data_IF_609303415097
#
_entry.id   IF_609303415097
#
_cell.length_a   1.000
_cell.length_b   1.000
_cell.length_c   1.000
_cell.angle_alpha   90.00
_cell.angle_beta   90.00
_cell.angle_gamma   90.00
#
_symmetry.space_group_name_H-M   'P 1'
#
loop_
_entity.id
_entity.type
_entity.pdbx_description
1 polymer ?
#
# COMPACT_ATOMS: atom_id res chain seq x y z
N UNK A 1 0.10 7.43 18.66
CA UNK A 1 0.28 6.91 17.28
C UNK A 1 -0.70 5.67 17.39
N UNK A 2 -1.49 5.19 16.81
CA UNK A 2 -1.59 3.70 16.32
C UNK A 2 -0.76 3.37 15.55
N UNK A 3 -0.15 2.13 16.29
CA UNK A 3 0.85 0.85 15.42
C UNK A 3 -0.08 1.31 14.14
N UNK A 4 1.15 1.06 13.26
CA UNK A 4 0.50 0.85 11.51
C UNK A 4 0.36 -0.46 11.13
N UNK A 5 -1.05 -0.89 11.61
CA UNK A 5 -1.37 -2.64 11.01
C UNK A 5 -1.09 -3.00 9.66
N UNK A 6 -0.23 -2.94 9.40
CA UNK A 6 0.59 -3.63 8.12
C UNK A 6 -0.29 -5.04 7.62
N UNK A 7 -1.16 -5.94 8.19
CA UNK A 7 -1.82 -6.64 7.42
C UNK A 7 -2.87 -6.26 7.02
N UNK A 8 -4.04 -4.99 8.03
CA UNK A 8 -4.56 -4.53 7.35
C UNK A 8 -4.41 -3.23 6.33
N UNK A 9 -3.18 -3.22 6.13
CA UNK A 9 -2.84 -2.24 4.95
C UNK A 9 -3.19 -3.17 3.87
N UNK A 10 -2.36 -4.26 3.85
CA UNK A 10 -2.46 -5.63 3.29
C UNK A 10 -3.68 -5.97 2.34
N UNK A 11 -4.38 -6.13 3.17
CA UNK A 11 -6.10 -6.69 3.25
C UNK A 11 -6.85 -5.79 2.21
N UNK A 12 -6.18 -4.01 2.69
CA UNK A 12 -6.90 -2.95 1.86
C UNK A 12 -6.30 -2.70 0.72
N UNK A 13 -5.19 -3.20 0.49
CA UNK A 13 -4.80 -3.43 -1.00
C UNK A 13 -5.39 -4.50 -2.09
N UNK A 14 -6.15 -5.30 -1.52
CA UNK A 14 -6.48 -6.56 -2.07
C UNK A 14 -6.15 -8.07 -2.31
N UNK A 15 -4.48 -7.58 -1.08
CA UNK A 15 -3.64 -8.77 -0.99
C UNK A 15 -2.66 -8.68 -1.68
N UNK A 16 -1.62 -9.85 -1.52
CA UNK A 16 -0.08 -9.59 -2.17
C UNK A 16 -0.61 -9.96 -3.81
N UNK A 17 -1.49 -10.72 -4.57
CA UNK A 17 -1.95 -10.80 -5.73
C UNK A 17 -2.06 -9.14 -6.25
N UNK A 18 -2.66 -8.41 -5.70
CA UNK A 18 -3.24 -7.33 -6.53
C UNK A 18 -2.63 -5.96 -6.44
N UNK A 19 -1.21 -6.22 -5.95
CA UNK A 19 -0.41 -4.84 -6.40
C UNK A 19 1.24 -5.69 -6.94
N UNK A 20 1.71 -4.59 -7.51
CA UNK A 20 2.97 -4.29 -7.88
C UNK A 20 4.23 -3.76 -7.99
N UNK A 21 5.33 -3.35 -8.18
CA UNK A 21 6.21 -2.33 -8.62
C UNK A 21 6.59 -1.79 -7.05
N UNK A 22 6.50 -1.47 -5.92
CA UNK A 22 6.47 -1.00 -4.96
C UNK A 22 7.40 -0.08 -4.93
N UNK A 23 7.64 1.56 -4.92
CA UNK A 23 8.45 2.24 -5.08
C UNK A 23 8.19 3.19 -4.60
N UNK A 24 9.42 4.04 -3.50
CA UNK A 24 8.88 5.13 -2.62
C UNK A 24 9.65 6.58 -3.42
N UNK A 25 8.97 7.07 -3.37
CA UNK A 25 9.14 8.68 -3.54
C UNK A 25 8.93 9.75 -2.94
N UNK A 26 9.97 9.90 -1.78
CA UNK A 26 10.55 10.91 -0.98
C UNK A 26 9.42 10.15 0.06
N UNK A 27 8.38 11.33 0.38
CA UNK A 27 7.19 10.61 1.60
C UNK A 27 6.38 9.80 0.27
N UNK A 28 6.27 9.72 -0.70
CA UNK A 28 4.99 8.46 -1.44
C UNK A 28 5.31 7.47 -1.39
N UNK A 29 4.47 6.26 -1.72
CA UNK A 29 4.79 4.95 -2.04
C UNK A 29 3.50 4.70 -2.97
N UNK A 30 4.28 4.48 -4.17
CA UNK A 30 3.82 4.14 -5.33
C UNK A 30 3.77 2.37 -5.95
N UNK A 31 2.30 2.44 -5.80
CA UNK A 31 2.50 0.33 -6.15
C UNK A 31 1.19 0.36 -7.65
N UNK A 32 2.08 -0.37 -8.47
CA UNK A 32 0.87 -0.49 -9.49
C UNK A 32 -0.15 -1.41 -8.77
N UNK A 33 -1.33 -0.89 -8.93
CA UNK A 33 -2.30 -1.94 -8.83
C UNK A 33 -3.12 -2.85 -10.09
N UNK A 34 -3.63 -4.20 -9.71
CA UNK A 34 -3.62 -5.19 -10.76
C UNK A 34 -5.86 -4.79 -10.92
N UNK A 35 -6.37 -4.54 -9.90
CA UNK A 35 -7.40 -4.60 -9.78
C UNK A 35 -8.00 -3.66 -8.58
N UNK A 36 -8.33 -2.60 -9.46
CA UNK A 36 -8.84 -1.65 -8.27
C UNK A 36 -9.81 -1.32 -7.48
N UNK A 37 -11.10 -2.43 -7.83
CA UNK A 37 -11.83 -2.92 -7.36
C UNK A 37 -11.93 -3.54 -6.12
N UNK A 38 -10.89 -4.18 -5.99
CA UNK A 38 -10.30 -5.00 -4.60
C UNK A 38 -9.40 -3.57 -3.43
N UNK A 39 -9.47 -2.39 -4.00
CA UNK A 39 -8.91 -1.46 -3.03
C UNK A 39 -9.50 -1.01 -2.06
N UNK A 40 -9.63 -1.26 -0.84
CA UNK A 40 -10.63 -0.62 0.63
C UNK A 40 -10.33 0.77 0.55
N UNK A 41 -10.90 1.82 0.03
CA UNK A 41 -10.36 3.00 0.63
C UNK A 41 -10.90 3.70 1.57
N UNK A 42 -11.96 2.74 2.50
CA UNK A 42 -12.62 3.32 3.37
C UNK A 42 -11.33 2.88 4.51
N UNK A 43 -10.80 1.50 4.77
CA UNK A 43 -9.87 1.11 5.63
C UNK A 43 -8.80 1.93 5.66
N UNK A 44 -8.03 2.13 3.91
CA UNK A 44 -6.83 3.64 3.91
C UNK A 44 -6.91 4.81 4.48
N UNK A 45 -8.14 5.28 4.77
CA UNK A 45 -8.81 6.75 5.11
C UNK A 45 -8.38 6.13 6.84
N UNK A 46 -8.90 4.99 7.46
CA UNK A 46 -9.12 4.41 8.95
C UNK A 46 -7.72 4.68 9.15
N UNK A 47 -7.01 4.22 8.50
CA UNK A 47 -5.35 4.06 8.74
C UNK A 47 -4.34 5.41 8.84
N UNK A 48 -5.06 6.22 8.28
CA UNK A 48 -4.79 7.51 8.46
C UNK A 48 -3.96 7.61 7.02
N UNK A 49 -3.97 6.95 6.20
CA UNK A 49 -2.74 6.57 5.16
C UNK A 49 -3.83 7.40 4.40
N UNK A 50 -3.55 8.70 3.32
CA UNK A 50 -4.02 9.54 2.20
C UNK A 50 -3.80 8.50 0.46
N UNK A 51 -4.73 7.82 -0.11
CA UNK A 51 -4.26 7.32 -1.26
C UNK A 51 -5.00 7.87 -1.92
N UNK A 52 -3.78 8.15 -3.27
CA UNK A 52 -4.69 8.66 -4.76
C UNK A 52 -4.45 7.50 -5.79
N UNK A 53 -5.19 7.15 -6.82
CA UNK A 53 -5.22 6.34 -7.50
C UNK A 53 -5.70 7.32 -9.10
N UNK A 54 -4.05 6.89 -9.79
CA UNK A 54 -4.34 7.18 -11.37
C UNK A 54 -4.22 6.43 -12.44
N UNK A 55 -4.92 6.32 -12.88
CA UNK A 55 -5.34 5.19 -13.56
C UNK A 55 -5.04 3.55 -12.61
N UNK A 56 -3.73 3.12 -12.86
CA UNK A 56 -3.79 1.53 -12.11
C UNK A 56 -2.82 2.30 -11.13
N UNK A 57 -1.39 2.74 -11.43
CA UNK A 57 -1.60 3.72 -9.79
C UNK A 57 -1.62 4.11 -8.54
N UNK A 58 -1.70 3.65 -7.41
CA UNK A 58 -1.78 4.36 -5.99
C UNK A 58 -1.13 4.78 -5.29
N UNK A 59 -0.73 6.11 -5.35
CA UNK A 59 0.10 6.60 -4.47
C UNK A 59 -0.50 6.53 -2.95
N UNK A 60 -0.02 6.25 -2.07
CA UNK A 60 0.05 6.24 -0.79
C UNK A 60 1.09 7.38 -0.15
N UNK A 61 0.14 8.07 0.96
CA UNK A 61 1.07 9.78 1.90
C UNK A 61 1.49 9.03 2.86
N UNK A 62 2.44 8.31 3.42
CA UNK A 62 3.02 7.54 4.50
C UNK A 62 4.12 8.89 4.83
N UNK A 63 3.22 9.46 5.93
CA UNK A 63 4.28 10.22 6.59
C UNK A 63 5.15 9.95 7.55
N UNK A 64 4.91 8.81 8.28
CA UNK A 64 6.28 8.63 8.58
C UNK A 64 6.41 6.81 8.62
N UNK A 65 7.41 6.06 8.64
CA UNK A 65 7.28 5.14 8.15
C UNK A 65 7.34 4.58 6.96
N UNK A 66 7.66 5.40 6.14
CA UNK A 66 7.31 4.80 4.75
C UNK A 66 8.76 3.52 3.94
N UNK A 67 9.88 3.72 4.90
CA UNK A 67 10.54 2.68 4.81
C UNK A 67 10.16 1.21 4.42
N UNK A 68 9.86 1.03 6.20
CA UNK A 68 9.22 -0.06 6.17
C UNK A 68 8.16 -0.61 6.04
N UNK A 69 7.23 -0.11 5.68
CA UNK A 69 5.98 -0.37 5.22
C UNK A 69 6.20 -0.75 3.12
N UNK A 70 7.49 0.08 2.92
CA UNK A 70 7.90 -0.30 0.99
C UNK A 70 8.90 -2.41 1.81
N UNK A 71 9.25 -2.30 2.79
CA UNK A 71 9.95 -3.38 2.95
C UNK A 71 8.96 -4.63 2.98
N UNK A 72 8.36 -4.31 3.90
CA UNK A 72 7.18 -5.19 4.41
C UNK A 72 5.95 -5.28 3.01
N UNK A 73 6.08 -4.54 1.82
CA UNK A 73 5.43 -5.06 0.67
C UNK A 73 6.22 -5.66 0.21
N UNK A 74 7.52 -5.66 -0.21
CA UNK A 74 8.54 -5.72 -0.71
C UNK A 74 8.59 -7.59 -0.62
N UNK A 75 8.87 -7.38 1.22
CA UNK A 75 8.97 -9.02 1.17
C UNK A 75 7.93 -9.98 1.13
N UNK A 76 6.59 -9.13 1.08
CA UNK A 76 5.45 -10.28 0.91
C UNK A 76 5.16 -10.28 -0.63
N UNK A 77 5.41 -9.23 -1.79
CA UNK A 77 5.34 -9.53 -2.88
C UNK A 77 6.36 -10.69 -3.44
N UNK A 78 7.81 -10.89 -2.90
CA UNK A 78 8.46 -12.16 -2.84
C UNK A 78 8.43 -13.17 -2.24
N UNK A 79 7.70 -13.43 -1.42
CA UNK A 79 7.14 -14.71 -0.86
C UNK A 79 6.07 -15.00 -1.60
N UNK A 80 4.82 -14.34 -2.14
CA UNK A 80 3.87 -14.64 -3.04
C UNK A 80 4.22 -15.36 -3.99
N UNK A 81 5.76 -15.35 -4.71
CA UNK A 81 5.80 -15.80 -6.01
C UNK A 81 6.20 -17.43 -6.28
#
# INVERSE_FOLDING_TARGET
>A
MPALDFDLLLSSLGGVENFSNPKREHQRLKIVIVDVKKINANTLKTLGIPAFLKGRELTLLIKHHTSHVLSYLSERQKEGL
#
